data_IF_855488938143
#
_entry.id   IF_855488938143
#
_cell.length_a   1.000
_cell.length_b   1.000
_cell.length_c   1.000
_cell.angle_alpha   90.00
_cell.angle_beta   90.00
_cell.angle_gamma   90.00
#
_symmetry.space_group_name_H-M   'P 1'
#
loop_
_entity.id
_entity.type
_entity.pdbx_description
1 polymer ?
#
# COMPACT_ATOMS: atom_id res chain seq x y z
N UNK A 1 13.84 -6.42 27.12
CA UNK A 1 12.63 -6.50 26.45
C UNK A 1 11.30 -5.89 27.07
N UNK A 2 11.10 -5.01 28.44
CA UNK A 2 10.13 -4.66 29.19
C UNK A 2 9.20 -4.59 28.01
N UNK A 3 7.52 -4.77 28.09
CA UNK A 3 6.39 -4.34 27.32
C UNK A 3 6.18 -3.39 28.00
N UNK A 4 5.82 -2.38 27.18
CA UNK A 4 5.29 -0.62 27.19
C UNK A 4 3.92 -0.95 27.38
N UNK A 5 3.68 -1.03 28.39
CA UNK A 5 1.94 -0.96 29.04
C UNK A 5 1.19 0.47 28.44
N UNK A 6 0.46 0.23 27.15
CA UNK A 6 -0.44 1.74 26.74
C UNK A 6 -1.17 1.69 27.69
N UNK A 7 -1.70 2.86 27.75
CA UNK A 7 -2.81 3.09 28.73
C UNK A 7 -4.05 2.78 27.58
N UNK A 8 -4.77 1.35 28.24
CA UNK A 8 -6.18 1.17 27.91
C UNK A 8 -7.47 2.60 28.35
N UNK A 9 -7.71 3.07 27.46
CA UNK A 9 -9.00 4.30 27.74
C UNK A 9 -10.06 3.62 27.16
N UNK A 10 -11.08 3.67 28.32
CA UNK A 10 -12.58 2.50 27.75
C UNK A 10 -13.14 3.63 26.67
N UNK A 11 -13.58 2.82 26.19
CA UNK A 11 -14.17 3.59 24.79
C UNK A 11 -15.45 4.31 25.65
N UNK A 12 -15.70 5.37 25.65
CA UNK A 12 -16.90 6.19 25.91
C UNK A 12 -18.08 6.43 24.81
N UNK A 13 -18.89 5.32 24.95
CA UNK A 13 -19.96 5.63 23.83
C UNK A 13 -20.61 7.27 24.21
N UNK A 14 -20.61 7.99 23.58
CA UNK A 14 -21.42 8.93 23.73
C UNK A 14 -22.91 8.92 22.80
N UNK A 15 -24.16 8.39 23.26
CA UNK A 15 -25.10 8.65 22.87
C UNK A 15 -25.68 10.05 22.50
N UNK A 16 -25.48 10.08 21.23
CA UNK A 16 -25.96 11.68 20.40
C UNK A 16 -27.98 11.46 20.41
N UNK A 17 -28.82 11.66 21.98
CA UNK A 17 -29.94 11.55 21.40
C UNK A 17 -30.43 12.93 21.02
N UNK A 18 -29.49 14.00 20.87
CA UNK A 18 -30.87 14.92 19.97
C UNK A 18 -30.30 14.83 18.91
N UNK A 19 -31.43 15.61 18.00
CA UNK A 19 -31.86 15.61 16.63
C UNK A 19 -30.88 16.80 16.54
N UNK A 20 -30.97 17.82 17.52
CA UNK A 20 -30.58 19.40 16.90
C UNK A 20 -28.84 19.37 17.68
N UNK A 21 -27.95 19.65 16.67
CA UNK A 21 -26.48 19.73 17.01
C UNK A 21 -26.17 21.51 17.01
N UNK A 22 -26.01 21.87 17.94
CA UNK A 22 -25.96 23.73 17.89
C UNK A 22 -24.62 23.59 17.79
N UNK A 23 -23.78 24.55 16.59
CA UNK A 23 -22.18 24.71 16.75
C UNK A 23 -21.67 25.77 18.16
N UNK A 24 -21.24 25.67 18.50
CA UNK A 24 -20.62 26.86 19.67
C UNK A 24 -20.13 27.60 19.39
N UNK A 25 -19.39 27.80 18.01
CA UNK A 25 -18.76 28.90 17.43
C UNK A 25 -19.44 30.16 17.02
N UNK A 26 -20.58 29.47 16.06
CA UNK A 26 -21.62 30.30 15.17
C UNK A 26 -23.05 30.45 15.74
N UNK A 27 -23.24 29.50 16.80
CA UNK A 27 -24.53 29.54 17.22
C UNK A 27 -25.53 29.00 16.29
N UNK A 28 -25.18 28.23 15.79
CA UNK A 28 -26.76 27.10 14.15
C UNK A 28 -26.87 26.27 14.45
N UNK A 29 -28.05 26.19 14.68
CA UNK A 29 -28.46 24.75 14.65
C UNK A 29 -28.41 24.01 13.67
N UNK A 30 -28.21 22.14 13.78
CA UNK A 30 -28.18 21.44 12.73
C UNK A 30 -29.12 20.71 12.78
N UNK A 31 -30.34 20.59 12.10
CA UNK A 31 -30.90 19.30 12.32
C UNK A 31 -30.60 17.92 11.62
N UNK A 32 -30.25 16.94 12.92
CA UNK A 32 -29.48 15.67 12.22
C UNK A 32 -30.33 14.87 12.23
N UNK A 33 -31.77 14.89 12.62
CA UNK A 33 -32.79 13.80 12.53
C UNK A 33 -33.23 13.37 11.12
N UNK A 34 -32.64 13.37 9.59
CA UNK A 34 -33.04 13.07 8.92
C UNK A 34 -32.15 11.67 8.41
N UNK A 35 -31.55 11.47 9.41
CA UNK A 35 -30.37 10.01 9.47
C UNK A 35 -29.43 10.43 9.08
N UNK A 36 -27.91 9.70 9.23
CA UNK A 36 -26.98 9.87 9.03
C UNK A 36 -26.44 9.68 7.21
N UNK A 37 -26.02 10.82 6.73
CA UNK A 37 -25.81 10.51 5.37
C UNK A 37 -24.38 9.34 5.89
N UNK A 38 -24.46 9.04 4.87
CA UNK A 38 -23.51 7.44 4.93
C UNK A 38 -22.17 7.87 5.03
N UNK A 39 -21.99 9.16 5.28
CA UNK A 39 -20.58 9.83 5.67
C UNK A 39 -20.30 9.82 7.37
N UNK A 40 -21.59 9.89 8.27
CA UNK A 40 -21.37 10.09 9.47
C UNK A 40 -22.04 8.99 10.29
N UNK A 41 -21.66 7.51 9.87
CA UNK A 41 -21.65 6.55 10.62
C UNK A 41 -20.71 6.31 11.91
N UNK A 42 -21.15 6.72 13.24
CA UNK A 42 -20.28 6.83 13.86
C UNK A 42 -19.41 5.03 13.97
N UNK A 43 -18.10 5.04 13.85
CA UNK A 43 -17.00 4.26 13.60
C UNK A 43 -16.73 4.18 15.36
N UNK A 44 -17.40 3.31 16.01
CA UNK A 44 -17.24 3.02 17.56
C UNK A 44 -15.96 2.66 17.18
N UNK A 45 -14.54 2.95 17.79
CA UNK A 45 -13.27 2.78 18.19
C UNK A 45 -13.61 2.26 19.32
N UNK A 46 -13.27 0.66 19.60
CA UNK A 46 -13.63 -0.05 20.61
C UNK A 46 -12.12 -0.08 21.62
N UNK A 47 -11.34 0.08 20.51
CA UNK A 47 -9.87 -0.13 20.77
C UNK A 47 -8.96 1.16 20.72
N UNK A 48 -8.73 2.39 21.66
CA UNK A 48 -8.10 3.27 20.92
C UNK A 48 -6.33 3.36 21.37
N UNK A 49 -5.07 2.70 20.74
CA UNK A 49 -3.69 2.44 20.99
C UNK A 49 -2.60 3.66 20.70
N UNK A 50 -2.38 4.67 21.34
CA UNK A 50 -1.52 5.77 21.18
C UNK A 50 0.20 4.88 20.43
N UNK A 51 0.46 3.69 20.76
CA UNK A 51 1.11 2.86 20.44
C UNK A 51 1.74 2.37 19.21
N UNK A 52 0.38 2.38 18.26
CA UNK A 52 1.14 2.20 16.51
C UNK A 52 1.54 3.82 15.93
N UNK A 53 1.67 4.75 16.50
CA UNK A 53 2.04 6.15 16.16
C UNK A 53 3.40 5.83 16.45
N UNK A 54 3.65 5.77 17.72
CA UNK A 54 5.00 5.31 18.71
C UNK A 54 6.22 5.05 17.62
N UNK A 55 5.25 3.46 17.60
CA UNK A 55 6.04 2.70 16.88
C UNK A 55 6.40 2.77 15.26
N UNK A 56 5.97 3.53 14.81
CA UNK A 56 5.88 3.93 13.35
C UNK A 56 6.83 5.05 13.46
N UNK A 57 6.71 6.20 14.44
CA UNK A 57 7.53 7.06 14.35
C UNK A 57 9.36 6.85 14.93
N UNK A 58 9.09 5.63 15.10
CA UNK A 58 10.54 4.77 15.46
C UNK A 58 11.34 4.23 14.19
N UNK A 59 10.51 3.87 13.46
CA UNK A 59 10.77 3.63 11.81
C UNK A 59 11.48 4.48 11.00
N UNK A 60 12.29 4.32 10.28
CA UNK A 60 13.67 5.10 9.34
C UNK A 60 12.64 5.88 8.43
N UNK A 61 12.81 7.05 8.30
CA UNK A 61 12.25 7.90 7.06
C UNK A 61 10.40 8.42 7.86
N UNK A 62 10.03 8.09 8.80
CA UNK A 62 8.80 8.11 9.26
C UNK A 62 8.78 10.13 10.07
N UNK A 63 9.81 10.30 10.12
CA UNK A 63 10.39 12.03 10.82
C UNK A 63 9.35 12.99 9.79
N UNK A 64 8.08 12.36 8.81
CA UNK A 64 7.91 13.74 7.87
C UNK A 64 6.02 13.11 8.41
N UNK A 65 5.33 12.10 8.98
CA UNK A 65 4.36 12.03 9.24
C UNK A 65 3.37 12.65 10.17
N UNK A 66 4.59 13.21 10.89
CA UNK A 66 3.78 14.13 11.95
C UNK A 66 3.40 15.58 11.36
N UNK A 67 3.53 16.04 10.02
CA UNK A 67 4.08 17.19 9.63
C UNK A 67 2.48 17.47 8.72
N UNK A 68 1.50 16.09 8.26
CA UNK A 68 0.77 15.71 8.09
C UNK A 68 -0.57 16.45 9.03
N UNK A 69 -1.00 17.51 8.52
CA UNK A 69 -2.43 17.84 8.61
C UNK A 69 -3.30 17.74 7.83
N UNK A 70 -3.57 16.56 7.23
CA UNK A 70 -5.00 15.87 6.79
C UNK A 70 -5.42 16.72 5.95
N UNK A 71 -4.86 17.75 5.06
CA UNK A 71 -5.41 18.51 3.84
C UNK A 71 -6.03 17.87 2.31
N UNK A 72 -5.30 16.73 2.65
CA UNK A 72 -6.53 15.75 1.37
C UNK A 72 -6.04 16.17 0.38
N UNK A 73 -4.88 16.78 -0.12
CA UNK A 73 -4.18 16.74 -1.97
C UNK A 73 -3.70 15.30 -2.10
N UNK A 74 -2.97 14.70 -1.27
CA UNK A 74 -2.77 13.36 -1.75
C UNK A 74 -3.71 12.01 -2.56
N UNK A 75 -4.99 12.47 -2.32
CA UNK A 75 -5.90 11.53 -2.65
C UNK A 75 -6.59 11.90 -3.83
N UNK A 76 -6.67 12.59 -4.71
CA UNK A 76 -6.79 12.64 -5.88
C UNK A 76 -5.81 12.62 -7.19
N UNK A 77 -4.50 12.94 -6.15
CA UNK A 77 -2.91 12.28 -7.62
C UNK A 77 -3.12 10.70 -7.34
N UNK A 78 -3.62 10.20 -6.49
CA UNK A 78 -3.12 9.05 -6.06
C UNK A 78 -4.34 7.90 -7.46
N UNK A 79 -3.39 6.74 -7.81
CA UNK A 79 -4.07 5.94 -9.01
C UNK A 79 -4.79 5.22 -8.50
N UNK A 80 -4.92 4.90 -7.36
CA UNK A 80 -5.04 3.75 -6.47
C UNK A 80 -7.03 4.14 -6.07
N UNK A 81 -6.70 5.39 -5.38
CA UNK A 81 -7.89 5.84 -5.33
C UNK A 81 -8.99 5.98 -6.23
N UNK A 82 -8.75 6.32 -7.48
CA UNK A 82 -9.56 5.90 -8.65
C UNK A 82 -10.42 4.46 -8.84
N UNK A 83 -9.37 3.47 -8.29
CA UNK A 83 -10.34 2.01 -8.36
C UNK A 83 -10.29 1.59 -6.99
N UNK A 84 -10.02 1.97 -6.23
CA UNK A 84 -10.61 1.19 -4.85
C UNK A 84 -10.94 2.08 -3.63
N UNK A 85 -10.84 1.84 -2.62
CA UNK A 85 -11.11 2.71 -1.15
C UNK A 85 -9.64 2.43 -0.60
N UNK A 86 -8.95 2.58 -1.34
CA UNK A 86 -7.17 3.02 -0.76
C UNK A 86 -6.82 4.74 -1.00
N UNK A 87 -6.57 5.32 -0.09
CA UNK A 87 -5.83 6.68 -0.34
C UNK A 87 -4.64 7.08 0.89
N UNK A 88 -3.65 7.56 0.57
CA UNK A 88 -2.73 8.40 1.48
C UNK A 88 -3.22 8.78 2.60
N UNK A 89 -3.94 9.96 2.29
CA UNK A 89 -4.62 10.32 3.71
C UNK A 89 -5.14 9.39 4.50
N UNK A 90 -6.23 8.35 4.05
CA UNK A 90 -6.58 7.87 4.71
C UNK A 90 -5.63 6.32 5.69
N UNK A 91 -5.08 6.07 4.75
CA UNK A 91 -3.63 5.31 5.44
C UNK A 91 -2.90 6.26 6.71
N UNK A 92 -2.60 7.45 5.99
CA UNK A 92 -1.82 7.82 7.09
C UNK A 92 -2.65 8.45 8.79
N UNK A 93 -3.89 8.36 8.42
CA UNK A 93 -4.72 8.71 9.68
C UNK A 93 -5.08 7.42 10.56
N UNK A 94 -5.21 6.22 9.77
CA UNK A 94 -4.71 5.02 10.35
C UNK A 94 -3.87 5.06 11.42
N UNK A 95 -2.63 5.45 10.96
CA UNK A 95 -1.32 5.44 11.44
C UNK A 95 -1.27 6.15 12.69
N UNK A 96 -2.06 7.56 12.36
CA UNK A 96 -2.23 9.01 13.20
C UNK A 96 -2.89 8.09 14.54
N UNK A 97 -3.88 7.45 14.44
CA UNK A 97 -5.49 6.86 15.18
C UNK A 97 -4.32 5.03 16.09
N UNK A 98 -3.40 5.00 15.95
CA UNK A 98 -2.91 3.69 16.41
C UNK A 98 -4.14 2.47 15.90
N UNK A 99 -4.54 2.65 14.73
CA UNK A 99 -5.05 1.45 14.18
C UNK A 99 -4.07 0.51 13.74
N UNK A 100 -4.15 -1.10 13.66
CA UNK A 100 -3.41 -1.83 13.36
C UNK A 100 -3.35 -1.83 11.76
N UNK A 101 -1.97 -1.11 11.48
CA UNK A 101 -1.82 -0.98 9.65
C UNK A 101 -1.62 -2.72 9.21
N UNK A 102 -0.97 -3.60 10.27
CA UNK A 102 -0.68 -5.04 9.96
C UNK A 102 -2.35 -5.69 9.13
N UNK A 103 -2.97 -5.03 9.74
CA UNK A 103 -4.59 -5.84 9.09
C UNK A 103 -4.88 -5.29 7.79
N UNK A 104 -4.25 -4.09 7.58
CA UNK A 104 -4.91 -3.74 6.31
C UNK A 104 -4.60 -3.77 5.13
N UNK A 105 -5.32 -4.34 4.02
CA UNK A 105 -4.85 -5.18 2.77
C UNK A 105 -4.92 -3.83 2.00
N UNK A 106 -5.07 -2.60 2.06
CA UNK A 106 -4.93 -1.29 1.28
C UNK A 106 -3.23 -1.07 1.84
N UNK A 107 -2.65 -1.29 2.59
CA UNK A 107 -1.08 -1.86 2.67
C UNK A 107 -0.40 -1.84 1.55
N UNK A 108 -0.85 -3.10 0.45
CA UNK A 108 -0.57 -3.51 -0.56
C UNK A 108 -0.74 -2.83 -1.73
N UNK A 109 -1.68 -2.14 -1.73
CA UNK A 109 -1.96 -1.59 -2.85
C UNK A 109 -1.19 -0.27 -3.03
N UNK A 110 -0.43 0.45 -2.24
CA UNK A 110 0.30 1.24 -2.49
C UNK A 110 1.44 1.25 -3.69
N UNK A 111 1.17 1.22 -4.62
CA UNK A 111 2.45 1.44 -5.79
C UNK A 111 3.36 2.46 -6.34
N UNK A 112 3.73 2.70 -4.80
CA UNK A 112 4.54 3.75 -4.41
C UNK A 112 5.35 4.94 -5.54
N UNK A 113 4.37 5.30 -6.18
CA UNK A 113 4.53 6.01 -7.37
C UNK A 113 5.21 7.52 -6.74
N UNK A 114 5.04 8.17 -5.95
CA UNK A 114 5.46 9.53 -5.16
C UNK A 114 4.72 10.50 -5.86
N UNK A 115 3.40 10.01 -6.39
CA UNK A 115 2.49 10.98 -6.68
C UNK A 115 2.05 12.59 -5.36
N UNK A 116 1.66 11.32 -4.41
CA UNK A 116 1.35 12.18 -3.02
C UNK A 116 2.36 12.81 -2.49
N UNK A 117 3.50 12.51 -2.81
CA UNK A 117 5.12 13.48 -2.62
C UNK A 117 5.02 14.83 -2.43
N UNK A 118 4.91 14.34 -4.01
CA UNK A 118 4.84 16.14 -5.16
C UNK A 118 3.97 16.60 -4.71
N UNK A 119 2.31 16.55 -4.40
CA UNK A 119 1.92 17.39 -4.19
C UNK A 119 1.97 17.55 -2.73
N UNK A 120 2.57 17.30 -1.78
CA UNK A 120 2.21 17.72 -0.41
C UNK A 120 2.98 18.78 0.19
N UNK A 121 2.07 19.44 0.29
CA UNK A 121 2.80 21.06 1.35
C UNK A 121 3.85 21.03 2.07
N UNK A 122 3.64 19.23 3.29
CA UNK A 122 4.21 19.30 4.20
C UNK A 122 5.37 18.12 3.53
N UNK A 123 5.84 17.74 2.44
CA UNK A 123 6.41 16.72 2.20
C UNK A 123 6.77 15.84 2.61
N UNK A 124 5.29 14.69 3.11
CA UNK A 124 5.16 14.27 3.93
C UNK A 124 5.62 12.48 2.85
N UNK A 125 6.68 12.01 3.29
CA UNK A 125 7.11 10.97 2.35
C UNK A 125 6.76 9.44 2.81
N UNK A 126 5.82 9.33 2.43
CA UNK A 126 4.96 8.27 2.45
C UNK A 126 5.58 7.13 1.82
N UNK A 127 6.75 7.53 1.15
CA UNK A 127 7.56 6.36 -0.24
C UNK A 127 8.14 5.39 0.49
N UNK A 128 9.24 6.31 1.66
CA UNK A 128 10.37 5.80 3.24
C UNK A 128 9.90 4.95 3.77
N UNK A 129 8.47 5.33 4.39
CA UNK A 129 7.88 4.39 5.14
C UNK A 129 7.13 3.09 4.80
N UNK A 130 6.68 3.14 3.50
CA UNK A 130 5.84 1.90 2.78
C UNK A 130 7.10 0.39 2.93
N UNK A 131 8.70 0.84 2.76
CA UNK A 131 8.73 -0.85 3.11
C UNK A 131 8.69 -0.81 4.26
N UNK A 132 9.27 -0.47 5.10
CA UNK A 132 9.60 -0.96 6.89
C UNK A 132 8.40 -1.57 7.42
N UNK A 133 6.71 -0.69 6.46
CA UNK A 133 5.44 -1.03 7.24
C UNK A 133 5.33 -2.08 6.62
N UNK A 134 5.17 -2.57 5.55
CA UNK A 134 5.39 -3.63 4.50
C UNK A 134 6.31 -5.10 5.21
N UNK A 135 7.39 -4.69 5.48
CA UNK A 135 8.15 -5.55 6.41
C UNK A 135 7.78 -6.35 7.76
N UNK A 136 7.05 -5.37 8.38
CA UNK A 136 6.29 -5.68 9.61
C UNK A 136 5.22 -6.78 9.53
N UNK A 137 4.32 -5.96 8.81
CA UNK A 137 3.61 -6.73 7.92
C UNK A 137 3.91 -8.36 7.56
N UNK A 138 4.42 -8.58 6.70
CA UNK A 138 5.23 -9.63 6.49
C UNK A 138 5.65 -10.14 7.76
N UNK A 139 6.18 -9.95 8.80
CA UNK A 139 6.87 -10.32 9.99
C UNK A 139 5.56 -10.58 10.83
N UNK A 140 4.17 -9.77 10.68
CA UNK A 140 3.20 -10.67 11.79
C UNK A 140 2.57 -11.80 10.66
N UNK A 141 2.92 -12.19 9.23
CA UNK A 141 1.47 -13.08 8.76
C UNK A 141 0.74 -12.63 7.84
N UNK A 142 0.64 -10.88 8.18
CA UNK A 142 -0.55 -10.25 7.60
C UNK A 142 0.14 -9.87 6.04
N UNK A 143 -0.22 -10.82 5.00
CA UNK A 143 0.36 -10.75 3.67
C UNK A 143 -0.87 -11.37 2.92
N UNK A 144 -1.61 -10.68 1.72
CA UNK A 144 -2.59 -11.55 0.70
C UNK A 144 -2.10 -12.42 0.33
N UNK A 145 -2.56 -13.45 0.50
CA UNK A 145 -2.14 -14.98 -0.16
C UNK A 145 -1.63 -15.07 -1.41
N UNK A 146 -2.03 -13.95 -2.60
CA UNK A 146 -1.87 -14.32 -3.85
C UNK A 146 -0.32 -13.35 -3.93
N UNK A 147 0.11 -12.42 -3.20
CA UNK A 147 1.51 -12.24 -2.89
C UNK A 147 2.65 -12.63 -2.25
N UNK A 148 1.68 -13.20 -1.19
CA UNK A 148 2.58 -14.79 -0.64
C UNK A 148 2.99 -15.98 -1.52
N UNK A 149 2.28 -16.16 -2.46
CA UNK A 149 1.98 -16.92 -3.17
C UNK A 149 3.31 -16.70 -4.18
N UNK A 150 3.38 -15.40 -4.79
CA UNK A 150 4.42 -14.76 -5.93
C UNK A 150 5.49 -14.66 -5.37
N UNK A 151 6.09 -14.53 -3.78
CA UNK A 151 7.35 -14.41 -3.18
C UNK A 151 7.52 -15.70 -3.11
N UNK A 152 7.08 -16.59 -3.24
CA UNK A 152 7.14 -18.01 -2.95
C UNK A 152 7.71 -18.86 -3.92
N UNK A 153 6.84 -18.58 -5.35
CA UNK A 153 7.22 -18.68 -6.64
C UNK A 153 9.11 -18.31 -7.09
N UNK A 154 8.85 -17.02 -6.58
CA UNK A 154 9.96 -16.29 -6.75
C UNK A 154 11.27 -16.73 -5.85
N UNK A 155 10.86 -16.97 -4.65
CA UNK A 155 12.39 -18.04 -4.21
C UNK A 155 12.61 -19.53 -4.63
N UNK A 156 11.59 -20.25 -5.11
CA UNK A 156 11.82 -21.43 -5.19
C UNK A 156 12.34 -21.74 -6.66
N UNK A 157 11.71 -20.91 -8.15
CA UNK A 157 11.75 -20.76 -9.40
C UNK A 157 12.51 -19.88 -9.85
N UNK A 158 12.82 -18.59 -8.64
CA UNK A 158 13.56 -17.71 -9.55
C UNK A 158 12.98 -16.42 -11.01
N UNK A 159 11.21 -16.87 -10.38
CA UNK A 159 10.34 -16.36 -11.62
C UNK A 159 9.31 -16.21 -10.86
N UNK A 160 8.33 -15.09 -10.89
CA UNK A 160 6.70 -14.38 -9.87
C UNK A 160 5.94 -15.54 -10.35
N UNK A 161 6.06 -16.30 -11.99
CA UNK A 161 5.01 -17.20 -12.36
C UNK A 161 4.96 -18.60 -11.85
N UNK A 162 6.67 -18.64 -11.50
CA UNK A 162 6.40 -20.71 -10.91
C UNK A 162 7.07 -21.26 -11.91
N UNK A 163 7.86 -20.88 -12.92
CA UNK A 163 7.73 -21.32 -14.52
C UNK A 163 9.32 -22.46 -14.43
N UNK A 164 9.62 -23.20 -14.98
CA UNK A 164 10.69 -23.61 -15.23
C UNK A 164 11.90 -22.77 -16.13
N UNK A 165 12.88 -22.08 -15.29
CA UNK A 165 13.99 -21.37 -15.67
C UNK A 165 14.47 -21.77 -16.68
N UNK A 166 14.53 -23.47 -17.22
CA UNK A 166 15.27 -23.57 -18.67
C UNK A 166 14.31 -22.97 -19.42
N UNK A 167 13.19 -23.07 -19.67
CA UNK A 167 12.16 -22.50 -20.51
C UNK A 167 12.13 -20.76 -20.50
N UNK A 168 12.98 -20.25 -19.95
CA UNK A 168 12.53 -19.08 -19.79
C UNK A 168 13.19 -18.21 -21.44
N UNK A 169 14.17 -19.08 -22.28
CA UNK A 169 14.29 -18.78 -23.52
C UNK A 169 13.57 -19.20 -24.64
N UNK A 170 12.05 -19.73 -24.37
CA UNK A 170 11.89 -20.74 -25.15
C UNK A 170 10.74 -19.76 -26.45
N UNK A 171 10.70 -18.55 -26.03
CA UNK A 171 9.98 -17.83 -26.67
C UNK A 171 10.55 -17.52 -28.44
N UNK A 172 12.13 -17.52 -27.99
CA UNK A 172 13.20 -17.22 -29.30
C UNK A 172 12.50 -17.81 -30.56
N UNK A 173 11.95 -19.22 -30.43
CA UNK A 173 11.91 -20.40 -31.24
C UNK A 173 10.54 -19.62 -32.29
N UNK A 174 9.63 -18.77 -31.75
CA UNK A 174 8.66 -18.32 -32.76
C UNK A 174 8.98 -16.63 -33.09
N UNK A 175 10.19 -16.30 -32.63
CA UNK A 175 10.84 -14.95 -33.20
C UNK A 175 10.56 -14.14 -34.65
N UNK A 176 11.09 -15.28 -35.29
CA UNK A 176 11.20 -14.91 -37.17
C UNK A 176 12.24 -14.15 -37.47
N UNK A 177 13.25 -13.66 -36.56
CA UNK A 177 14.65 -13.68 -36.57
C UNK A 177 15.47 -14.73 -35.76
N UNK A 178 16.77 -14.20 -36.05
CA UNK A 178 17.69 -15.51 -35.02
C UNK A 178 17.72 -14.70 -33.72
N UNK A 179 17.74 -15.04 -32.79
CA UNK A 179 17.67 -14.69 -31.41
C UNK A 179 18.91 -15.28 -30.45
N UNK A 180 19.87 -14.57 -30.16
CA UNK A 180 21.13 -14.98 -30.01
C UNK A 180 20.97 -14.81 -28.36
N UNK A 181 21.16 -16.14 -27.40
CA UNK A 181 21.46 -16.38 -26.12
C UNK A 181 22.25 -16.16 -24.91
N UNK A 182 22.97 -14.94 -24.61
CA UNK A 182 23.90 -14.31 -23.99
C UNK A 182 24.44 -15.72 -23.18
N UNK A 183 23.59 -16.47 -22.33
CA UNK A 183 23.83 -17.03 -21.41
C UNK A 183 23.96 -18.59 -21.99
N UNK A 184 23.93 -18.75 -23.39
CA UNK A 184 24.68 -19.81 -24.09
C UNK A 184 25.91 -19.49 -25.13
N UNK A 185 25.49 -18.53 -25.31
CA UNK A 185 26.31 -17.79 -26.11
C UNK A 185 27.27 -16.15 -26.04
N UNK A 186 28.06 -16.27 -25.37
CA UNK A 186 28.46 -15.19 -24.06
C UNK A 186 28.66 -13.86 -25.17
N UNK A 187 29.51 -13.95 -26.39
CA UNK A 187 30.12 -13.01 -27.16
C UNK A 187 29.39 -11.64 -26.83
N UNK A 188 30.35 -10.47 -26.79
CA UNK A 188 29.70 -9.48 -26.68
C UNK A 188 28.77 -8.92 -28.07
N UNK A 189 28.24 -7.84 -27.42
CA UNK A 189 26.82 -7.40 -28.00
C UNK A 189 26.46 -5.72 -27.86
N UNK A 190 26.03 -5.34 -28.89
CA UNK A 190 26.05 -3.88 -29.12
C UNK A 190 24.41 -3.16 -28.37
N UNK A 191 23.39 -4.54 -28.20
CA UNK A 191 22.24 -4.30 -28.07
C UNK A 191 21.87 -5.12 -27.55
N UNK A 192 21.20 -5.04 -26.21
CA UNK A 192 21.14 -6.20 -25.27
C UNK A 192 19.53 -6.01 -24.87
N UNK A 193 18.37 -7.04 -25.80
CA UNK A 193 17.23 -7.13 -24.77
C UNK A 193 17.15 -8.16 -23.85
N UNK A 194 16.31 -7.39 -22.67
CA UNK A 194 16.55 -7.99 -21.30
C UNK A 194 15.22 -8.19 -21.69
N UNK A 195 14.84 -9.50 -21.29
CA UNK A 195 13.23 -10.45 -21.07
C UNK A 195 13.06 -10.70 -20.32
N UNK A 196 12.34 -10.08 -19.58
CA UNK A 196 11.32 -10.39 -17.66
C UNK A 196 10.82 -11.47 -17.45
N UNK A 197 10.36 -11.84 -16.36
CA UNK A 197 9.77 -13.29 -16.29
C UNK A 197 7.89 -13.56 -17.28
N UNK A 198 7.77 -11.90 -16.99
CA UNK A 198 6.06 -11.98 -18.21
C UNK A 198 6.31 -12.16 -19.95
N UNK A 199 7.66 -11.77 -19.95
CA UNK A 199 7.55 -11.61 -21.55
C UNK A 199 7.93 -12.84 -22.06
N UNK A 200 8.93 -13.85 -20.81
CA UNK A 200 9.85 -14.60 -20.92
C UNK A 200 8.66 -16.25 -20.56
N UNK A 201 7.69 -16.06 -20.26
CA UNK A 201 6.66 -17.07 -20.05
C UNK A 201 5.29 -16.90 -20.39
N UNK A 202 4.48 -15.97 -20.07
CA UNK A 202 3.14 -15.85 -20.48
C UNK A 202 2.79 -15.61 -21.61
N UNK A 203 2.26 -16.31 -22.48
CA UNK A 203 1.51 -16.42 -23.65
C UNK A 203 1.45 -14.59 -24.61
N UNK A 204 0.76 -14.25 -23.66
CA UNK A 204 0.77 -13.05 -24.68
C UNK A 204 1.84 -12.09 -24.45
N UNK A 205 2.84 -12.00 -23.58
CA UNK A 205 4.17 -11.27 -23.35
C UNK A 205 5.04 -12.26 -24.37
N UNK A 206 5.05 -13.31 -24.52
CA UNK A 206 5.67 -13.99 -25.59
C UNK A 206 5.43 -13.53 -26.82
N UNK A 207 4.02 -13.55 -27.36
CA UNK A 207 3.94 -12.96 -28.79
C UNK A 207 4.27 -11.48 -29.03
N UNK A 208 4.35 -10.58 -28.05
CA UNK A 208 4.81 -9.18 -27.60
C UNK A 208 6.63 -8.97 -27.92
N UNK A 209 7.05 -9.85 -27.33
CA UNK A 209 8.60 -9.99 -27.57
C UNK A 209 9.00 -10.89 -28.36
N UNK A 210 8.06 -11.37 -29.85
CA UNK A 210 8.14 -11.95 -30.61
C UNK A 210 8.19 -11.01 -31.63
N UNK A 211 7.35 -9.89 -31.90
CA UNK A 211 6.93 -8.67 -32.67
C UNK A 211 8.01 -7.81 -33.24
#
# INVERSE_FOLDING_TARGET
MMPVGGRKVPAQVVELDEAIVTSSISGREWDVSGGPSRMLKPRVLTEYSTHGFDVLRSLPGAESLEWCYGCGRCVPVCPVDLVGEYGPRKLHRMVQTGMDLQAADQLWMCTTCANCLRVCPKQVNMIEIMPAVRERAVAAGSIPAELQGVMEKTFRYGNALGENPRRRHAWTRGAGVEVRVLSQDPRPVDVLFYVEDYWSYHPRGQQAAQA
#
